data_IF_896224580166
#
_entry.id   IF_896224580166
#
_cell.length_a   1.000
_cell.length_b   1.000
_cell.length_c   1.000
_cell.angle_alpha   90.00
_cell.angle_beta   90.00
_cell.angle_gamma   90.00
#
_symmetry.space_group_name_H-M   'P 1'
#
loop_
_entity.id
_entity.type
_entity.pdbx_description
1 polymer ?
#
# COMPACT_ATOMS: atom_id res chain seq x y z
N UNK A 1 -1.09 18.63 13.61
CA UNK A 1 -1.20 18.68 12.54
C UNK A 1 -2.54 18.33 11.65
N UNK A 2 -3.02 16.97 12.12
CA UNK A 2 -4.18 16.50 11.25
C UNK A 2 -5.92 17.18 11.24
N UNK A 3 -6.01 18.41 11.92
CA UNK A 3 -6.98 19.44 11.99
C UNK A 3 -7.02 20.17 10.94
N UNK A 4 -5.64 20.36 10.89
CA UNK A 4 -5.14 21.55 9.70
C UNK A 4 -5.38 20.34 8.13
N UNK A 5 -5.08 19.12 7.93
CA UNK A 5 -5.30 18.77 6.67
C UNK A 5 -6.88 18.60 6.45
N UNK A 6 -7.16 18.46 7.23
CA UNK A 6 -9.39 18.18 7.08
C UNK A 6 -9.51 19.59 6.62
N UNK A 7 -9.17 20.40 7.64
CA UNK A 7 -9.73 21.64 7.46
C UNK A 7 -9.44 22.31 5.63
N UNK A 8 -7.93 22.17 5.16
CA UNK A 8 -7.46 22.64 3.96
C UNK A 8 -8.58 21.77 2.88
N UNK A 9 -8.67 20.48 3.11
CA UNK A 9 -9.90 19.87 2.41
C UNK A 9 -11.24 20.46 2.34
N UNK A 10 -11.28 20.94 3.32
CA UNK A 10 -13.04 22.05 3.12
C UNK A 10 -12.44 23.16 2.64
N UNK A 11 -11.95 23.65 3.23
CA UNK A 11 -11.32 25.03 2.45
C UNK A 11 -10.87 24.54 0.80
N UNK A 12 -10.73 23.84 0.23
CA UNK A 12 -10.80 23.69 -1.01
C UNK A 12 -12.00 22.98 -1.38
N UNK A 13 -12.48 22.26 -1.12
CA UNK A 13 -14.07 21.80 -1.63
C UNK A 13 -15.01 23.20 -1.81
N UNK A 14 -14.99 24.05 -0.61
CA UNK A 14 -15.81 25.26 -0.66
C UNK A 14 -15.07 26.24 -1.80
N UNK A 15 -13.99 26.33 -1.90
CA UNK A 15 -13.57 27.11 -2.83
C UNK A 15 -13.62 26.21 -4.60
N UNK A 16 -13.93 24.97 -4.57
CA UNK A 16 -14.38 24.44 -5.83
C UNK A 16 -16.14 24.63 -5.79
N UNK A 17 -17.14 24.47 -4.90
CA UNK A 17 -18.25 24.37 -5.01
C UNK A 17 -18.94 22.74 -5.00
N UNK A 18 -18.02 21.82 -4.63
CA UNK A 18 -18.11 20.65 -4.50
C UNK A 18 -18.31 20.09 -2.79
N UNK A 19 -19.66 19.67 -2.37
CA UNK A 19 -20.43 19.19 -1.18
C UNK A 19 -19.36 18.18 -1.02
N UNK A 20 -19.07 18.06 0.19
CA UNK A 20 -17.28 17.01 0.40
C UNK A 20 -17.66 16.62 2.41
N UNK A 21 -18.29 15.55 2.56
CA UNK A 21 -17.74 15.16 4.04
C UNK A 21 -16.77 14.81 4.22
N UNK A 22 -15.76 15.18 4.88
CA UNK A 22 -14.87 15.05 5.22
C UNK A 22 -14.60 14.94 6.86
N UNK A 23 -14.23 13.17 7.17
CA UNK A 23 -13.69 12.82 8.37
C UNK A 23 -12.52 12.50 8.85
N UNK A 24 -11.80 12.48 9.77
CA UNK A 24 -10.54 12.28 10.26
C UNK A 24 -10.46 11.22 11.18
N UNK A 25 -9.81 10.25 11.29
CA UNK A 25 -9.11 9.58 12.59
C UNK A 25 -8.16 9.55 13.88
N UNK A 26 -8.72 9.31 14.50
CA UNK A 26 -7.15 10.12 15.86
C UNK A 26 -7.21 9.00 16.55
N UNK A 27 -6.28 9.37 17.57
CA UNK A 27 -5.84 8.18 18.69
C UNK A 27 -4.56 7.21 17.97
N UNK A 28 -3.83 7.81 17.25
CA UNK A 28 -2.72 7.51 16.97
C UNK A 28 -1.50 8.26 17.55
N UNK A 29 -1.56 9.75 18.06
CA UNK A 29 -0.57 10.37 18.57
C UNK A 29 -0.66 9.93 20.31
N UNK A 30 0.61 9.56 20.14
CA UNK A 30 1.27 9.33 21.47
C UNK A 30 2.72 10.14 22.24
N UNK A 31 2.76 11.04 21.53
CA UNK A 31 3.61 11.88 22.16
C UNK A 31 3.56 12.06 23.40
N UNK A 32 2.43 12.51 23.93
CA UNK A 32 2.62 13.19 25.42
C UNK A 32 1.90 11.64 26.36
N UNK A 33 1.59 10.75 25.88
CA UNK A 33 1.54 9.47 26.48
C UNK A 33 2.68 8.75 27.54
N UNK A 34 3.88 9.49 27.66
CA UNK A 34 5.08 9.30 28.28
C UNK A 34 5.67 9.65 27.52
N UNK A 35 7.52 9.45 28.86
CA UNK A 35 8.40 9.97 27.65
C UNK A 35 9.00 8.53 26.70
N UNK A 36 9.26 9.19 25.95
CA UNK A 36 10.11 8.55 24.70
C UNK A 36 11.68 8.51 24.51
N UNK A 37 12.18 9.56 25.16
CA UNK A 37 13.50 9.38 25.22
C UNK A 37 13.57 11.04 24.63
N UNK A 38 15.20 11.60 24.39
CA UNK A 38 15.59 12.67 24.58
C UNK A 38 15.67 13.20 22.71
N UNK A 39 14.27 14.02 22.56
CA UNK A 39 14.86 14.76 20.87
C UNK A 39 13.78 14.09 19.96
N UNK A 40 12.84 12.80 20.64
CA UNK A 40 11.60 11.90 20.04
C UNK A 40 10.19 13.69 19.54
N UNK A 41 10.21 13.87 18.66
CA UNK A 41 9.35 14.73 17.64
C UNK A 41 7.67 14.35 17.35
N UNK A 42 8.04 12.93 16.99
CA UNK A 42 6.65 12.16 16.85
C UNK A 42 6.68 10.84 17.59
N UNK A 43 5.33 10.12 17.85
CA UNK A 43 5.37 9.03 18.75
C UNK A 43 3.71 8.47 17.87
N UNK A 44 3.40 7.82 17.00
CA UNK A 44 2.71 7.16 16.57
C UNK A 44 2.70 6.03 16.65
N UNK A 45 1.25 5.00 17.01
CA UNK A 45 0.77 4.02 17.04
C UNK A 45 0.40 3.38 15.48
N UNK A 46 0.33 2.77 14.76
CA UNK A 46 0.17 2.03 13.41
C UNK A 46 -1.35 1.76 13.60
N UNK A 47 -2.51 2.41 13.61
CA UNK A 47 -3.37 1.88 13.65
C UNK A 47 -3.99 1.19 12.63
N UNK A 48 -5.57 0.50 12.69
CA UNK A 48 -5.94 -0.26 11.65
C UNK A 48 -6.99 0.67 10.46
N UNK A 49 -7.75 -0.26 10.22
CA UNK A 49 -9.38 0.25 9.11
C UNK A 49 -10.55 0.40 9.91
N UNK A 50 -10.30 -0.15 11.21
CA UNK A 50 -11.43 0.10 11.85
C UNK A 50 -11.91 1.73 12.07
N UNK A 51 -11.17 2.75 12.34
CA UNK A 51 -11.84 4.36 12.31
C UNK A 51 -11.84 4.78 10.80
N UNK A 52 -11.30 4.53 10.22
CA UNK A 52 -11.71 4.76 8.93
C UNK A 52 -13.01 3.67 8.16
N UNK A 53 -13.44 2.74 8.81
CA UNK A 53 -14.71 2.12 8.65
C UNK A 53 -15.88 2.75 9.39
N UNK A 54 -15.47 3.20 10.59
CA UNK A 54 -16.74 4.04 10.90
C UNK A 54 -16.88 5.21 10.47
N UNK A 55 -15.38 6.11 10.47
CA UNK A 55 -15.83 7.68 9.30
C UNK A 55 -16.89 7.36 7.87
N UNK A 56 -16.35 6.12 7.24
CA UNK A 56 -17.39 5.83 5.83
C UNK A 56 -18.83 5.26 5.85
N UNK A 57 -18.92 4.97 7.10
CA UNK A 57 -20.15 4.18 7.38
C UNK A 57 -21.18 5.61 8.38
N UNK A 58 -20.63 6.02 9.10
CA UNK A 58 -20.70 7.80 9.04
C UNK A 58 -21.46 8.76 8.19
N UNK A 59 -21.05 8.24 6.72
CA UNK A 59 -21.32 9.00 5.65
C UNK A 59 -20.28 9.83 5.29
N UNK A 60 -18.96 9.69 5.66
CA UNK A 60 -17.95 10.57 5.01
C UNK A 60 -17.54 10.16 3.64
N UNK A 61 -17.14 11.73 2.78
CA UNK A 61 -17.04 11.21 1.53
C UNK A 61 -15.45 11.13 1.27
N UNK A 62 -14.74 11.64 2.41
CA UNK A 62 -13.61 11.67 2.06
C UNK A 62 -12.75 11.51 4.07
N UNK A 63 -12.07 10.36 4.10
CA UNK A 63 -11.23 10.17 5.44
C UNK A 63 -9.67 10.25 5.59
N UNK A 64 -9.55 11.45 6.53
CA UNK A 64 -8.48 11.84 6.71
C UNK A 64 -7.43 10.79 7.73
N UNK A 65 -6.65 10.54 7.78
CA UNK A 65 -6.21 9.43 8.47
C UNK A 65 -4.60 10.43 9.33
N UNK A 66 -4.62 9.78 10.73
CA UNK A 66 -3.35 9.78 11.10
C UNK A 66 -2.18 8.10 10.36
N UNK A 67 -1.01 7.92 11.33
CA UNK A 67 -0.54 6.59 11.76
C UNK A 67 -1.65 5.76 11.75
N UNK A 68 -1.71 5.08 10.01
CA UNK A 68 -2.67 3.60 9.88
C UNK A 68 -1.38 2.54 9.45
N UNK A 69 -2.01 1.30 9.31
CA UNK A 69 -0.96 0.52 8.17
C UNK A 69 -1.74 0.84 6.71
N UNK A 70 -0.36 0.48 5.77
CA UNK A 70 -0.95 1.04 4.46
C UNK A 70 -1.98 -0.39 4.14
N UNK A 71 -2.42 -2.05 4.18
CA UNK A 71 -3.14 -2.05 4.17
C UNK A 71 -4.28 -1.39 4.52
N UNK A 72 -5.06 -0.63 6.14
CA UNK A 72 -6.05 -0.26 6.30
C UNK A 72 -6.67 0.47 5.35
N UNK A 73 -5.64 1.64 4.85
CA UNK A 73 -6.50 1.76 3.30
C UNK A 73 -7.83 1.31 2.53
N UNK A 74 -7.28 -0.23 2.47
CA UNK A 74 -7.96 -1.19 2.01
C UNK A 74 -8.93 -1.68 2.83
N UNK A 75 -8.80 -2.33 4.31
CA UNK A 75 -9.69 -2.82 5.14
C UNK A 75 -10.57 -2.28 5.76
N UNK A 76 -10.45 -0.61 5.72
CA UNK A 76 -11.31 -0.06 6.46
C UNK A 76 -12.25 0.01 4.97
N UNK A 77 -12.09 0.48 4.00
CA UNK A 77 -13.12 0.41 3.30
C UNK A 77 -13.93 -1.04 3.08
N UNK A 78 -12.93 -1.54 2.74
CA UNK A 78 -13.77 -2.73 2.33
C UNK A 78 -14.73 -3.40 3.96
N UNK A 79 -14.65 -3.26 4.80
CA UNK A 79 -15.19 -3.21 6.38
C UNK A 79 -16.58 -2.74 6.12
N UNK A 80 -16.33 -1.15 5.99
CA UNK A 80 -17.51 -0.57 5.76
C UNK A 80 -18.45 -0.92 4.41
N UNK A 81 -18.11 -0.77 3.77
CA UNK A 81 -18.79 -1.67 2.33
C UNK A 81 -19.46 -2.79 2.43
N UNK A 82 -18.79 -3.93 3.23
CA UNK A 82 -19.18 -5.32 3.19
C UNK A 82 -19.99 -5.62 4.64
N UNK A 83 -20.27 -4.69 5.14
CA UNK A 83 -20.21 -4.79 6.61
C UNK A 83 -19.45 -5.39 8.15
N UNK A 84 -18.30 -6.01 7.63
CA UNK A 84 -17.71 -6.86 8.38
C UNK A 84 -17.83 -6.15 9.50
N UNK A 85 -17.85 -7.17 10.41
CA UNK A 85 -17.60 -7.09 12.06
C UNK A 85 -15.95 -7.14 12.27
N UNK A 86 -15.48 -6.39 13.14
CA UNK A 86 -14.18 -6.48 13.88
C UNK A 86 -13.35 -8.25 14.28
N UNK A 87 -14.46 -9.32 14.26
CA UNK A 87 -14.20 -10.40 14.34
C UNK A 87 -14.44 -11.35 13.14
N UNK A 88 -14.79 -10.68 11.54
CA UNK A 88 -14.65 -11.43 10.40
C UNK A 88 -13.60 -11.73 9.64
N UNK A 89 -12.31 -12.63 10.88
CA UNK A 89 -11.08 -12.29 10.73
C UNK A 89 -10.79 -13.04 9.65
N UNK A 90 -11.41 -13.85 8.68
CA UNK A 90 -11.10 -13.99 7.38
C UNK A 90 -11.47 -13.38 6.10
N UNK A 91 -12.13 -12.66 6.41
CA UNK A 91 -12.69 -11.46 5.02
C UNK A 91 -11.85 -10.40 5.51
N UNK A 92 -11.54 -9.95 6.60
CA UNK A 92 -10.64 -9.12 7.03
C UNK A 92 -9.25 -9.43 6.52
N UNK A 93 -8.89 -10.15 6.59
CA UNK A 93 -7.10 -11.17 6.69
C UNK A 93 -6.94 -11.02 4.52
N UNK A 94 -8.67 -11.48 4.20
CA UNK A 94 -8.72 -11.36 2.98
C UNK A 94 -8.96 -9.54 2.30
N UNK A 95 -9.03 -8.62 2.83
CA UNK A 95 -8.88 -7.44 2.55
C UNK A 95 -7.15 -6.83 2.69
N UNK A 96 -6.73 -7.39 4.25
CA UNK A 96 -5.22 -7.13 4.82
C UNK A 96 -4.91 -7.93 2.95
N UNK A 97 -4.67 -8.83 2.78
CA UNK A 97 -3.67 -9.26 1.74
C UNK A 97 -3.74 -8.55 0.29
N UNK A 98 -5.20 -7.88 0.12
CA UNK A 98 -5.24 -7.57 -0.92
C UNK A 98 -4.77 -5.82 -0.47
N UNK A 99 -4.72 -5.30 0.49
CA UNK A 99 -3.86 -3.96 0.76
C UNK A 99 -2.79 -4.62 0.37
N UNK A 100 -2.16 -5.33 1.05
CA UNK A 100 -0.01 -5.84 0.68
C UNK A 100 -0.32 -5.66 -0.46
N UNK A 101 -1.09 -6.27 -1.54
CA UNK A 101 -0.58 -6.33 -2.92
C UNK A 101 -0.92 -5.07 -3.58
N UNK A 102 -1.62 -4.18 -3.04
CA UNK A 102 -1.75 -2.98 -4.08
C UNK A 102 -0.81 -1.90 -3.51
N UNK A 103 -0.27 -2.03 -2.13
CA UNK A 103 0.94 -1.21 -1.54
C UNK A 103 2.54 -0.83 -2.54
N UNK A 104 3.09 -0.60 -2.39
CA UNK A 104 4.85 -0.45 -2.41
C UNK A 104 4.85 -0.08 -4.17
N UNK A 105 3.97 0.52 -4.91
CA UNK A 105 3.34 1.26 -6.20
C UNK A 105 3.10 -0.07 -7.39
N UNK A 106 3.98 -0.03 -8.24
CA UNK A 106 3.65 -1.31 -9.69
C UNK A 106 4.38 -2.46 -9.39
N UNK A 107 4.57 -2.95 -7.90
CA UNK A 107 5.26 -4.12 -8.17
C UNK A 107 4.62 -4.78 -8.37
N UNK A 108 3.16 -5.61 -7.88
CA UNK A 108 2.09 -6.39 -8.30
C UNK A 108 2.07 -6.59 -9.73
N UNK A 109 2.10 -5.13 -10.49
CA UNK A 109 2.59 -5.27 -11.89
C UNK A 109 3.93 -5.73 -12.62
N UNK A 110 4.59 -5.94 -11.77
CA UNK A 110 6.28 -6.22 -12.47
C UNK A 110 7.63 -4.85 -12.37
N UNK A 111 7.08 -4.04 -11.39
CA UNK A 111 7.95 -2.97 -10.91
C UNK A 111 9.11 -3.04 -10.51
N UNK A 112 9.61 -4.21 -9.88
CA UNK A 112 10.48 -4.80 -8.99
C UNK A 112 10.69 -6.42 -9.14
N UNK A 113 10.31 -7.13 -10.47
CA UNK A 113 9.86 -8.90 -10.43
C UNK A 113 11.46 -8.64 -11.08
N UNK A 114 11.62 -10.35 -10.33
CA UNK A 114 13.44 -10.79 -10.81
C UNK A 114 12.99 -11.25 -12.21
N UNK A 115 12.23 -11.84 -12.90
CA UNK A 115 11.73 -12.02 -13.89
C UNK A 115 11.55 -11.01 -15.06
N UNK A 116 11.72 -9.70 -14.66
CA UNK A 116 11.56 -8.88 -15.44
C UNK A 116 11.45 -8.68 -16.64
N UNK A 117 12.23 -9.83 -17.57
CA UNK A 117 12.40 -10.58 -19.32
C UNK A 117 10.88 -10.89 -19.56
N UNK A 118 10.31 -11.32 -18.59
CA UNK A 118 9.10 -12.47 -19.56
C UNK A 118 8.15 -11.07 -19.24
N UNK A 119 8.42 -10.13 -19.06
CA UNK A 119 6.97 -8.64 -19.23
C UNK A 119 7.24 -8.08 -20.06
N UNK A 120 6.30 -7.82 -21.96
CA UNK A 120 6.52 -6.95 -22.87
C UNK A 120 6.75 -5.64 -22.48
N UNK A 121 5.85 -4.65 -21.84
CA UNK A 121 6.52 -3.90 -21.46
C UNK A 121 6.54 -3.38 -20.26
N UNK A 122 7.89 -2.67 -19.67
CA UNK A 122 7.85 -2.56 -18.34
C UNK A 122 8.30 -0.96 -18.25
N UNK A 123 8.22 -0.32 -19.71
CA UNK A 123 8.92 0.93 -19.47
C UNK A 123 7.89 1.48 -18.60
N UNK A 124 6.62 1.53 -18.22
CA UNK A 124 5.42 2.30 -17.37
C UNK A 124 4.63 1.43 -17.04
N UNK A 125 4.84 0.70 -15.96
CA UNK A 125 3.95 -0.44 -15.39
C UNK A 125 2.52 0.34 -14.69
N UNK A 126 1.53 0.03 -14.90
CA UNK A 126 0.05 0.57 -14.42
C UNK A 126 0.18 0.94 -12.98
N UNK A 127 -0.22 1.29 -11.78
CA UNK A 127 -0.59 1.02 -10.83
C UNK A 127 -1.54 -0.43 -10.69
N UNK A 128 -1.94 -1.46 -9.90
CA UNK A 128 -2.44 -2.79 -9.47
C UNK A 128 -3.95 -2.13 -8.70
N UNK A 129 -4.61 -2.39 -9.50
CA UNK A 129 -5.89 -2.34 -8.26
C UNK A 129 -6.75 -3.94 -8.04
N UNK A 130 -7.41 -3.70 -6.83
CA UNK A 130 -8.12 -5.12 -6.48
C UNK A 130 -9.83 -4.91 -6.57
N UNK A 131 -10.49 -5.88 -6.75
CA UNK A 131 -11.82 -6.59 -6.97
C UNK A 131 -12.01 -6.71 -6.37
N UNK A 132 -12.82 -6.44 -4.55
CA UNK A 132 -12.90 -6.78 -3.36
C UNK A 132 -14.01 -7.57 -3.04
N UNK A 133 -14.34 -8.83 -2.75
CA UNK A 133 -15.64 -9.39 -2.30
C UNK A 133 -15.96 -9.65 -1.21
N UNK A 134 -17.05 -9.91 -1.00
CA UNK A 134 -17.91 -9.60 0.46
C UNK A 134 -17.79 -11.14 1.56
N UNK A 135 -16.96 -12.20 0.86
CA UNK A 135 -16.04 -13.10 1.75
C UNK A 135 -14.44 -12.93 1.58
N UNK A 136 -14.01 -11.70 1.46
CA UNK A 136 -12.31 -10.95 1.71
C UNK A 136 -11.35 -11.89 0.20
N UNK A 137 -11.90 -12.83 -0.38
CA UNK A 137 -11.40 -12.77 -1.91
C UNK A 137 -11.49 -11.62 -2.73
N UNK A 138 -10.20 -11.32 -3.75
CA UNK A 138 -10.19 -10.18 -4.69
C UNK A 138 -9.66 -10.68 -5.55
N UNK A 139 -9.42 -10.01 -7.12
CA UNK A 139 -9.14 -10.17 -7.97
C UNK A 139 -7.99 -9.19 -8.27
N UNK A 140 -6.63 -9.05 -8.08
CA UNK A 140 -5.84 -8.15 -8.61
C UNK A 140 -5.82 -7.86 -10.29
N UNK A 141 -5.83 -6.55 -10.66
CA UNK A 141 -5.74 -6.27 -11.76
C UNK A 141 -5.22 -5.10 -11.99
N UNK A 142 -5.18 -4.40 -13.50
CA UNK A 142 -4.30 -2.97 -13.70
C UNK A 142 -5.27 -2.39 -14.83
N UNK A 143 -4.98 -1.22 -14.88
CA UNK A 143 -6.11 -0.30 -15.87
C UNK A 143 -5.41 -0.62 -17.39
N UNK A 144 -6.67 -0.64 -18.56
CA UNK A 144 -6.14 -0.83 -19.59
C UNK A 144 -5.15 0.16 -20.28
N UNK A 145 -4.27 -0.66 -21.09
CA UNK A 145 -3.30 0.62 -21.89
C UNK A 145 -2.21 0.66 -21.40
N UNK A 146 -1.99 0.37 -19.88
CA UNK A 146 -0.92 0.18 -19.12
C UNK A 146 0.26 -0.36 -19.38
N UNK A 147 1.90 -0.29 -19.51
CA UNK A 147 2.56 -1.21 -19.43
C UNK A 147 2.48 -2.34 -17.73
N UNK A 148 3.56 -3.49 -17.58
CA UNK A 148 3.31 -4.26 -16.82
C UNK A 148 2.82 -5.46 -17.45
N UNK A 149 2.91 -6.10 -16.06
CA UNK A 149 1.66 -7.69 -16.23
C UNK A 149 1.29 -7.90 -14.80
N UNK A 150 -0.23 -8.71 -14.92
CA UNK A 150 -0.84 -9.08 -13.47
C UNK A 150 -0.99 -10.64 -13.77
N UNK A 151 0.23 -11.41 -13.45
CA UNK A 151 0.15 -12.99 -13.57
C UNK A 151 0.57 -13.16 -11.25
N UNK A 152 0.33 -14.55 -11.99
CA UNK A 152 0.55 -15.48 -10.40
C UNK A 152 2.20 -14.96 -10.01
N UNK A 153 2.95 -14.74 -10.96
CA UNK A 153 4.29 -14.59 -10.50
C UNK A 153 4.38 -13.10 -10.05
N UNK A 154 3.84 -12.10 -10.52
CA UNK A 154 3.90 -10.59 -10.06
C UNK A 154 3.28 -10.64 -8.75
N UNK A 155 2.34 -11.38 -8.45
CA UNK A 155 1.71 -11.10 -7.72
C UNK A 155 1.93 -11.84 -5.99
N UNK A 156 2.67 -13.16 -6.68
CA UNK A 156 3.32 -13.93 -5.31
C UNK A 156 5.04 -12.73 -5.00
N UNK A 157 5.61 -12.40 -5.83
CA UNK A 157 6.45 -11.49 -5.62
C UNK A 157 6.14 -10.52 -4.58
N UNK A 158 5.06 -9.44 -5.07
CA UNK A 158 4.71 -8.68 -3.91
C UNK A 158 4.00 -8.80 -3.22
N UNK A 159 3.55 -10.25 -2.65
CA UNK A 159 2.95 -10.66 -1.31
C UNK A 159 4.20 -11.49 -0.32
N UNK A 160 5.30 -11.79 -1.09
CA UNK A 160 6.64 -11.95 -0.23
C UNK A 160 7.16 -11.08 -0.16
N UNK A 161 7.19 -9.68 -0.42
CA UNK A 161 7.98 -8.93 0.03
C UNK A 161 7.18 -7.85 1.51
N UNK A 162 8.84 -7.79 1.87
CA UNK A 162 8.61 -7.56 3.30
C UNK A 162 7.81 -8.05 4.81
N UNK A 163 7.84 -9.53 3.56
CA UNK A 163 7.33 -10.62 5.40
C UNK A 163 8.65 -11.31 5.46
N UNK A 164 8.07 -11.76 7.15
CA UNK A 164 9.11 -11.82 7.63
C UNK A 164 8.19 -13.93 7.89
N UNK A 165 7.62 -14.42 7.38
CA UNK A 165 7.09 -15.73 7.81
C UNK A 165 5.29 -15.83 7.74
N UNK A 166 5.13 -16.70 7.88
CA UNK A 166 3.85 -17.05 7.59
C UNK A 166 2.63 -16.42 8.11
N UNK A 167 2.61 -16.24 9.39
CA UNK A 167 1.82 -15.03 10.03
C UNK A 167 2.22 -13.09 9.73
N UNK A 168 1.19 -12.49 8.96
CA UNK A 168 1.40 -11.56 8.81
C UNK A 168 0.47 -10.41 9.93
N UNK A 169 1.31 -10.15 10.91
CA UNK A 169 0.78 -9.23 11.78
C UNK A 169 -0.23 -7.99 11.64
N UNK A 170 -1.18 -7.57 11.64
CA UNK A 170 -1.78 -6.30 11.51
C UNK A 170 -3.07 -5.80 12.39
N UNK A 171 -2.99 -4.74 12.87
CA UNK A 171 -4.19 -4.35 13.54
C UNK A 171 -5.37 -4.76 13.61
N UNK A 172 -5.31 -4.63 12.41
CA UNK A 172 -7.21 -5.13 11.95
C UNK A 172 -7.10 -7.08 12.48
N UNK A 173 -6.07 -7.50 11.84
CA UNK A 173 -6.14 -8.85 11.66
C UNK A 173 -4.93 -9.62 11.83
N UNK A 174 -3.99 -10.80 12.34
CA UNK A 174 -3.41 -11.12 11.87
C UNK A 174 -3.49 -12.46 10.52
N UNK A 175 -3.07 -11.83 9.43
CA UNK A 175 -3.12 -12.58 7.75
C UNK A 175 -2.17 -14.04 8.01
N UNK A 176 -3.04 -15.36 7.47
CA UNK A 176 -2.07 -16.36 7.45
C UNK A 176 -1.54 -16.21 6.19
N UNK A 177 -0.31 -16.08 5.60
CA UNK A 177 -0.36 -16.14 4.13
C UNK A 177 0.67 -17.47 3.90
N UNK A 178 0.56 -18.81 4.68
CA UNK A 178 0.34 -19.70 4.32
C UNK A 178 -0.80 -20.37 3.62
N UNK A 179 -1.81 -19.85 3.94
CA UNK A 179 -3.05 -20.04 3.61
C UNK A 179 -3.81 -19.63 2.33
N UNK A 180 -2.67 -18.67 1.91
CA UNK A 180 -2.97 -17.81 0.56
C UNK A 180 -3.23 -18.67 -0.71
N UNK A 181 -3.96 -18.74 -1.43
CA UNK A 181 -3.89 -19.61 -2.97
C UNK A 181 -4.43 -18.00 -4.02
N UNK A 182 -3.57 -18.43 -4.96
CA UNK A 182 -3.39 -17.61 -6.18
C UNK A 182 -3.89 -18.42 -7.45
N UNK A 183 -4.69 -17.48 -8.22
CA UNK A 183 -5.35 -18.17 -9.43
C UNK A 183 -5.39 -17.25 -10.91
N UNK A 184 -4.76 -17.73 -11.53
CA UNK A 184 -5.02 -16.76 -12.93
C UNK A 184 -6.33 -17.13 -12.96
N UNK A 185 -7.19 -15.53 -12.87
CA UNK A 185 -8.27 -15.32 -13.78
C UNK A 185 -8.62 -14.45 -14.94
N UNK A 186 -7.67 -14.81 -16.26
CA UNK A 186 -7.26 -14.39 -17.23
C UNK A 186 -6.63 -13.05 -17.58
N UNK A 187 -6.11 -13.08 -18.61
CA UNK A 187 -5.21 -12.02 -18.83
C UNK A 187 -5.41 -10.82 -17.81
N UNK A 188 -3.86 -10.79 -17.33
CA UNK A 188 -3.52 -9.13 -16.32
C UNK A 188 -4.40 -9.21 -15.08
N UNK A 189 -5.45 -10.69 -14.58
CA UNK A 189 -5.64 -10.91 -13.83
C UNK A 189 -5.34 -11.78 -12.74
N UNK A 190 -5.47 -12.00 -11.61
CA UNK A 190 -4.89 -12.60 -10.36
C UNK A 190 -5.83 -12.51 -9.81
N UNK A 191 -6.57 -13.81 -9.12
CA UNK A 191 -7.69 -13.94 -8.02
C UNK A 191 -6.88 -14.55 -6.76
N UNK A 192 -6.67 -14.27 -5.59
CA UNK A 192 -6.79 -14.47 -4.52
C UNK A 192 -7.86 -14.68 -3.37
N UNK A 193 -7.24 -15.86 -2.91
CA UNK A 193 -9.01 -16.65 -1.85
C UNK A 193 -8.13 -17.70 -0.85
N UNK A 194 -8.73 -18.31 -0.31
CA UNK A 194 -8.56 -18.78 0.68
C UNK A 194 -7.83 -18.00 2.30
N UNK A 195 -7.79 -17.31 2.20
CA UNK A 195 -6.59 -16.25 3.30
C UNK A 195 -7.33 -16.26 4.46
N UNK A 196 -6.93 -17.04 5.28
CA UNK A 196 -7.16 -17.35 7.00
C UNK A 196 -6.76 -16.24 8.16
N UNK A 197 -7.84 -15.78 8.58
CA UNK A 197 -7.37 -14.24 9.55
C UNK A 197 -7.37 -15.33 10.96
N UNK A 198 -6.31 -15.09 11.89
CA UNK A 198 -6.36 -14.86 13.44
C UNK A 198 -6.51 -13.45 14.18
N UNK A 199 -6.88 -13.57 15.21
CA UNK A 199 -6.96 -12.54 16.26
C UNK A 199 -6.03 -11.82 15.86
N UNK A 200 -5.79 -10.09 15.67
CA UNK A 200 -5.05 -8.89 15.77
C UNK A 200 -4.12 -9.42 17.08
N UNK A 201 -2.85 -8.81 17.07
CA UNK A 201 -1.95 -8.62 18.27
C UNK A 201 -2.65 -8.05 19.15
N UNK A 202 -2.07 -8.29 20.48
CA UNK A 202 -2.73 -7.34 21.90
C UNK A 202 -1.83 -6.26 22.15
N UNK A 203 -1.02 -5.57 20.70
CA UNK A 203 -0.36 -4.39 20.83
C UNK A 203 -0.17 -3.82 19.13
N UNK A 204 -0.10 -2.59 19.37
CA UNK A 204 0.07 -2.21 18.23
C UNK A 204 1.57 -1.51 18.36
N UNK A 205 2.44 -1.56 16.69
CA UNK A 205 3.84 -1.30 16.61
C UNK A 205 3.37 0.87 16.32
N UNK A 206 4.35 0.91 17.00
CA UNK A 206 5.17 2.31 17.22
C UNK A 206 5.80 2.85 16.56
N UNK A 207 5.66 3.97 15.72
CA UNK A 207 6.82 5.02 15.02
C UNK A 207 7.16 6.11 16.14
N UNK A 208 8.20 6.10 15.93
CA UNK A 208 9.37 7.50 16.78
C UNK A 208 10.23 7.92 15.70
N UNK A 209 9.98 9.27 15.57
CA UNK A 209 10.46 10.17 14.60
C UNK A 209 11.25 11.20 15.68
N UNK A 210 12.86 11.13 15.05
CA UNK A 210 13.81 11.47 15.68
C UNK A 210 14.07 13.47 14.23
N UNK A 211 14.51 13.75 14.95
CA UNK A 211 14.80 15.30 13.65
C UNK A 211 16.80 14.49 13.99
N UNK A 212 16.86 13.84 12.24
CA UNK A 212 18.48 13.38 12.25
C UNK A 212 19.46 14.28 11.12
N UNK A 213 18.29 15.40 10.67
CA UNK A 213 18.96 16.39 9.34
C UNK A 213 18.56 16.38 8.48
N UNK A 214 18.92 16.55 7.07
CA UNK A 214 18.72 16.58 5.80
C UNK A 214 19.34 15.75 4.51
N UNK A 215 19.06 15.00 4.03
CA UNK A 215 19.72 14.21 3.09
C UNK A 215 19.06 14.10 1.76
N UNK A 216 19.28 14.05 0.64
CA UNK A 216 18.69 14.17 -0.55
C UNK A 216 19.50 12.81 -1.66
N UNK A 217 18.96 11.61 -1.53
CA UNK A 217 19.48 10.87 -2.14
C UNK A 217 18.09 9.74 -2.99
N UNK A 218 18.59 9.19 -4.24
CA UNK A 218 17.96 7.98 -4.74
C UNK A 218 18.88 6.88 -5.16
N UNK A 219 18.85 5.79 -4.70
CA UNK A 219 19.72 4.86 -4.60
C UNK A 219 18.93 3.59 -5.80
N UNK A 220 19.40 3.44 -6.47
CA UNK A 220 18.35 1.64 -7.48
C UNK A 220 19.56 0.84 -6.89
N UNK A 221 19.15 -0.21 -6.14
CA UNK A 221 19.75 -1.22 -6.09
C UNK A 221 19.28 -2.43 -7.18
N UNK A 222 20.61 -2.50 -7.89
CA UNK A 222 19.89 -4.01 -8.68
C UNK A 222 20.47 -5.08 -8.28
N UNK A 223 19.37 -6.23 -8.15
CA UNK A 223 19.99 -7.60 -8.07
C UNK A 223 19.22 -8.78 -9.16
N UNK A 224 19.85 -9.83 -9.21
CA UNK A 224 19.26 -10.83 -10.09
C UNK A 224 20.49 -11.46 -11.15
N UNK A 225 20.36 -12.08 -11.45
CA UNK A 225 21.53 -12.67 -12.48
C UNK A 225 21.36 -12.18 -13.58
N UNK A 226 20.42 -11.38 -14.18
CA UNK A 226 20.44 -10.29 -15.71
C UNK A 226 20.82 -9.07 -15.45
N UNK A 227 21.47 -8.86 -14.24
CA UNK A 227 21.79 -7.22 -14.01
C UNK A 227 22.10 -6.29 -14.81
N UNK A 228 23.16 -6.75 -15.83
CA UNK A 228 23.33 -6.16 -17.06
C UNK A 228 21.78 -5.51 -18.01
N UNK A 229 21.20 -6.61 -17.75
CA UNK A 229 19.79 -6.30 -19.03
C UNK A 229 18.76 -5.43 -18.07
N UNK A 230 18.85 -5.70 -16.67
CA UNK A 230 18.25 -4.80 -15.26
C UNK A 230 18.66 -3.14 -15.47
N UNK A 231 19.66 -3.49 -15.84
CA UNK A 231 20.74 -1.75 -15.81
C UNK A 231 19.92 -1.00 -16.89
N UNK A 232 19.88 -1.94 -17.97
CA UNK A 232 19.90 -1.23 -19.50
C UNK A 232 17.95 -0.73 -19.12
N UNK A 233 16.96 -2.02 -18.65
CA UNK A 233 15.57 -1.29 -17.87
C UNK A 233 15.31 -0.37 -17.37
N UNK A 234 16.27 -0.28 -16.44
CA UNK A 234 16.05 1.34 -15.28
C UNK A 234 16.62 2.41 -15.75
N UNK A 235 17.74 2.36 -16.81
CA UNK A 235 18.27 3.37 -17.62
C UNK A 235 17.15 3.57 -18.72
N UNK A 236 16.52 3.29 -19.69
CA UNK A 236 15.34 3.29 -20.46
C UNK A 236 14.14 4.20 -19.10
N UNK A 237 13.86 3.48 -18.93
CA UNK A 237 12.93 3.96 -17.59
C UNK A 237 13.07 5.26 -17.32
N UNK A 238 14.48 5.64 -17.15
CA UNK A 238 14.71 7.31 -16.37
C UNK A 238 15.04 8.37 -17.48
N UNK A 239 15.60 7.67 -18.44
CA UNK A 239 15.82 8.01 -19.68
C UNK A 239 14.30 9.21 -20.26
N UNK A 240 13.48 7.83 -20.56
CA UNK A 240 11.61 8.45 -20.39
C UNK A 240 11.77 9.58 -19.25
N UNK A 241 11.43 8.97 -18.14
CA UNK A 241 10.78 10.38 -17.13
C UNK A 241 11.69 11.39 -17.21
N UNK A 242 13.13 11.54 -17.75
CA UNK A 242 14.02 12.82 -17.59
C UNK A 242 13.43 13.42 -19.16
N UNK A 243 12.91 12.75 -20.14
CA UNK A 243 12.67 13.16 -21.33
C UNK A 243 11.93 14.59 -21.51
N UNK A 244 11.32 14.61 -20.88
CA UNK A 244 10.77 16.30 -20.76
C UNK A 244 10.79 17.52 -19.90
N UNK A 245 12.33 17.12 -19.20
CA UNK A 245 12.71 18.07 -18.11
C UNK A 245 14.25 17.35 -18.23
N UNK A 246 14.97 17.26 -19.18
CA UNK A 246 16.83 16.73 -18.74
C UNK A 246 17.31 17.63 -18.02
N UNK A 247 17.92 16.92 -16.75
CA UNK A 247 18.99 17.47 -15.90
C UNK A 247 20.21 17.71 -17.48
N UNK A 248 20.77 19.10 -16.73
CA UNK A 248 21.89 19.58 -17.54
C UNK A 248 22.98 18.73 -17.26
N UNK A 249 22.92 17.76 -16.27
CA UNK A 249 23.92 16.84 -16.54
C UNK A 249 23.85 15.49 -16.08
N UNK A 250 23.75 14.07 -16.71
CA UNK A 250 23.61 12.66 -16.81
C UNK A 250 24.72 11.99 -16.71
N UNK A 251 24.86 10.76 -15.50
CA UNK A 251 26.01 10.08 -16.10
C UNK A 251 25.66 8.76 -15.45
N UNK A 252 25.62 7.81 -16.33
CA UNK A 252 25.29 6.36 -15.83
C UNK A 252 26.68 5.51 -15.44
N UNK A 253 26.66 4.67 -14.01
CA UNK A 253 27.58 4.29 -14.33
C UNK A 253 27.05 2.97 -13.30
N UNK A 254 27.42 1.51 -14.04
CA UNK A 254 27.41 0.36 -13.38
C UNK A 254 28.50 -0.35 -12.92
#
# INVERSE_FOLDING_TARGET
MRPGLRGAIRDLADRLGIGCRVAHVEGDDLLGARDWGRGVVSANAYLGGGGIAACLRGGADVVVTGRVTDAALVTGPAAAHFGWAADDWDALAGAVIAGHVLECGTQATGGNYAFFTEIDDLRHPGFPLAEIHPDGSAVITKHPGTGGAVTVGTVTAQLLYETAGARYAGPDVTARLDSVRLTQDGPDRVRIHGVRGEAPPPTLKTGLTRLGGHRNEVVFVLTGLDVDAKAALVRDQMEAALAKRRPAEVRWTL
#
